data_IF_476123357081
#
_entry.id   IF_476123357081
#
_cell.length_a   1.000
_cell.length_b   1.000
_cell.length_c   1.000
_cell.angle_alpha   90.00
_cell.angle_beta   90.00
_cell.angle_gamma   90.00
#
_symmetry.space_group_name_H-M   'P 1'
#
loop_
_entity.id
_entity.type
_entity.pdbx_description
1 polymer ?
#
# COMPACT_ATOMS: atom_id res chain seq x y z
N UNK A 1 -12.76 -9.97 -5.25
CA UNK A 1 -11.99 -11.67 -4.98
C UNK A 1 -10.54 -11.97 -5.57
N UNK A 2 -9.42 -12.37 -4.57
CA UNK A 2 -8.75 -12.39 -5.35
C UNK A 2 -8.75 -13.68 -6.44
N UNK A 3 -8.02 -13.57 -7.62
CA UNK A 3 -8.29 -14.67 -9.04
C UNK A 3 -6.52 -14.69 -9.48
N UNK A 4 -6.47 -15.95 -10.16
CA UNK A 4 -5.35 -16.47 -10.73
C UNK A 4 -4.99 -15.47 -11.95
N UNK A 5 -3.96 -15.72 -12.17
CA UNK A 5 -3.34 -14.93 -13.33
C UNK A 5 -3.94 -15.51 -14.76
N UNK A 6 -3.91 -16.36 -14.78
CA UNK A 6 -4.72 -17.14 -16.09
C UNK A 6 -6.10 -16.32 -15.61
N UNK A 7 -7.33 -16.55 -15.21
CA UNK A 7 -8.13 -15.93 -14.81
C UNK A 7 -8.28 -14.18 -15.68
N UNK A 8 -7.01 -13.43 -14.90
CA UNK A 8 -7.14 -12.24 -14.94
C UNK A 8 -6.61 -12.05 -17.20
N UNK A 9 -6.09 -13.14 -17.23
CA UNK A 9 -5.68 -13.69 -19.03
C UNK A 9 -7.06 -13.62 -19.54
N UNK A 10 -7.70 -14.17 -19.08
CA UNK A 10 -9.57 -14.42 -19.64
C UNK A 10 -10.06 -12.89 -19.74
N UNK A 11 -9.80 -11.72 -19.27
CA UNK A 11 -10.86 -10.93 -18.50
C UNK A 11 -10.08 -9.90 -19.66
N UNK A 12 -8.73 -9.67 -19.51
CA UNK A 12 -7.60 -8.37 -20.33
C UNK A 12 -7.47 -9.27 -21.44
N UNK A 13 -6.96 -10.44 -21.62
CA UNK A 13 -6.21 -11.00 -22.92
C UNK A 13 -5.14 -11.25 -22.24
N UNK A 14 -4.67 -12.04 -22.80
CA UNK A 14 -2.90 -12.52 -22.44
C UNK A 14 -2.07 -11.73 -22.51
N UNK A 15 -2.01 -10.99 -24.12
CA UNK A 15 -0.39 -10.17 -23.97
C UNK A 15 -0.05 -8.88 -23.31
N UNK A 16 -1.72 -8.67 -22.87
CA UNK A 16 -2.33 -7.61 -21.99
C UNK A 16 -2.25 -7.87 -20.55
N UNK A 17 -2.61 -8.54 -19.98
CA UNK A 17 -2.34 -9.29 -18.77
C UNK A 17 -0.58 -9.43 -18.73
N UNK A 18 -0.07 -9.87 -19.63
CA UNK A 18 1.48 -10.17 -19.34
C UNK A 18 2.50 -8.70 -19.48
N UNK A 19 2.10 -7.75 -20.08
CA UNK A 19 2.43 -6.27 -20.33
C UNK A 19 2.41 -5.52 -19.09
N UNK A 20 1.31 -5.80 -18.18
CA UNK A 20 0.40 -5.37 -16.89
C UNK A 20 1.38 -5.86 -15.91
N UNK A 21 1.62 -7.17 -15.66
CA UNK A 21 2.40 -7.90 -14.69
C UNK A 21 4.16 -7.26 -14.93
N UNK A 22 4.32 -7.58 -15.98
CA UNK A 22 5.35 -6.78 -16.21
C UNK A 22 6.09 -5.33 -15.63
N UNK A 23 5.27 -5.16 -16.26
CA UNK A 23 5.25 -3.27 -15.36
C UNK A 23 5.15 -3.11 -13.92
N UNK A 24 4.08 -3.96 -13.88
CA UNK A 24 3.56 -4.10 -12.26
C UNK A 24 4.57 -4.51 -11.13
N UNK A 25 5.21 -5.41 -11.14
CA UNK A 25 6.43 -6.23 -11.22
C UNK A 25 7.63 -4.86 -10.71
N UNK A 26 7.93 -4.58 -12.40
CA UNK A 26 9.33 -3.73 -12.35
C UNK A 26 9.09 -2.32 -11.64
N UNK A 27 7.84 -1.57 -11.42
CA UNK A 27 7.70 -0.14 -10.54
C UNK A 27 7.38 -1.07 -8.95
N UNK A 28 7.19 -1.78 -8.78
CA UNK A 28 6.81 -2.58 -7.50
C UNK A 28 8.60 -2.53 -7.04
N UNK A 29 9.46 -3.43 -7.75
CA UNK A 29 11.05 -3.61 -7.12
C UNK A 29 11.70 -2.67 -7.25
N UNK A 30 11.55 -1.55 -7.85
CA UNK A 30 12.29 -0.12 -8.45
C UNK A 30 11.61 0.54 -6.81
N UNK A 31 10.19 0.37 -6.45
CA UNK A 31 10.03 1.29 -5.41
C UNK A 31 10.14 0.29 -3.92
N UNK A 32 10.37 -1.15 -3.80
CA UNK A 32 10.80 -1.57 -2.63
C UNK A 32 12.04 -1.20 -2.31
N UNK A 33 13.19 -1.56 -3.88
CA UNK A 33 14.40 -1.16 -3.69
C UNK A 33 14.82 0.35 -3.03
N UNK A 34 14.14 0.85 -3.54
CA UNK A 34 14.26 2.78 -3.09
C UNK A 34 14.06 2.61 -1.32
N UNK A 35 12.52 1.92 -1.17
CA UNK A 35 12.55 2.22 -0.01
C UNK A 35 12.84 1.81 1.54
N UNK A 36 13.67 0.49 0.82
CA UNK A 36 14.25 -0.64 1.85
C UNK A 36 15.80 0.76 1.87
N UNK A 37 16.02 1.64 1.50
CA UNK A 37 16.96 2.71 1.79
C UNK A 37 16.58 3.55 2.76
N UNK A 38 15.36 3.70 2.75
CA UNK A 38 14.71 4.68 3.88
C UNK A 38 14.11 3.95 5.38
N UNK A 39 14.85 2.53 4.98
CA UNK A 39 14.04 2.06 6.44
C UNK A 39 13.07 1.12 6.34
N UNK A 40 12.26 1.30 4.88
CA UNK A 40 10.92 0.94 4.94
C UNK A 40 10.69 -0.53 4.01
N UNK A 41 10.27 -1.52 4.66
CA UNK A 41 9.74 -2.57 3.79
C UNK A 41 8.35 -2.18 3.12
N UNK A 42 8.46 -1.85 1.61
CA UNK A 42 6.71 -2.05 0.98
C UNK A 42 6.80 -3.74 0.93
N UNK A 43 5.55 -4.05 1.80
CA UNK A 43 5.04 -5.30 1.65
C UNK A 43 4.38 -6.10 0.61
N UNK A 44 3.82 -5.53 0.09
CA UNK A 44 2.65 -5.64 -0.80
C UNK A 44 1.98 -3.87 -1.73
N UNK A 45 1.38 -3.78 -2.50
CA UNK A 45 1.09 -2.60 -3.27
C UNK A 45 -0.29 -2.92 -4.21
N UNK A 46 -1.23 -2.12 -4.55
CA UNK A 46 -1.96 -1.97 -5.52
C UNK A 46 -2.01 -1.14 -6.43
N UNK A 47 -1.81 -1.19 -7.44
CA UNK A 47 -2.04 -0.17 -8.68
C UNK A 47 -2.85 -0.42 -10.20
N UNK A 48 -3.30 0.82 -10.09
CA UNK A 48 -4.10 0.59 -11.37
C UNK A 48 -3.69 1.17 -12.62
N UNK A 49 -3.69 0.27 -13.59
CA UNK A 49 -3.88 0.68 -15.14
C UNK A 49 -4.66 1.42 -15.93
N UNK A 50 -4.68 2.44 -16.78
CA UNK A 50 -5.52 2.80 -17.50
C UNK A 50 -5.12 2.31 -19.18
N UNK A 51 -5.67 2.24 -19.85
CA UNK A 51 -5.20 2.28 -21.46
C UNK A 51 -5.84 3.51 -21.97
N UNK A 52 -4.41 4.25 -22.89
CA UNK A 52 -5.00 5.01 -23.67
C UNK A 52 -4.23 4.51 -25.03
N UNK A 53 -5.08 4.37 -25.86
CA UNK A 53 -4.79 3.22 -27.22
C UNK A 53 -4.07 1.87 -26.91
N UNK A 54 -2.79 1.88 -27.19
CA UNK A 54 -2.01 0.32 -27.09
C UNK A 54 -1.26 0.95 -25.14
N UNK A 55 -1.16 2.37 -25.14
CA UNK A 55 -0.44 2.35 -23.99
C UNK A 55 -0.74 2.01 -22.78
N UNK A 56 -0.11 1.56 -21.61
CA UNK A 56 -0.49 1.23 -20.33
C UNK A 56 0.25 2.71 -19.56
N UNK A 57 -1.29 2.80 -19.35
CA UNK A 57 -0.83 4.41 -18.29
C UNK A 57 -1.36 3.92 -16.38
N UNK A 58 0.29 3.94 -15.93
CA UNK A 58 -0.26 4.40 -14.75
C UNK A 58 -0.84 5.49 -13.96
N UNK A 59 -1.88 4.72 -13.38
CA UNK A 59 -3.48 5.67 -12.77
C UNK A 59 -4.04 5.83 -11.46
N UNK A 60 -4.59 6.56 -10.86
CA UNK A 60 -4.81 6.26 -9.59
C UNK A 60 -3.84 6.77 -8.77
N UNK A 61 -3.87 6.50 -7.26
CA UNK A 61 -2.61 6.29 -5.97
C UNK A 61 -1.72 5.13 -6.24
N UNK A 62 -0.70 6.21 -5.91
CA UNK A 62 0.80 4.59 -6.14
C UNK A 62 1.63 5.02 -4.70
N UNK A 63 2.05 3.64 -4.67
CA UNK A 63 3.12 3.66 -3.31
C UNK A 63 2.43 4.84 -1.93
N UNK A 64 1.28 4.98 -1.23
CA UNK A 64 0.43 5.49 -0.25
C UNK A 64 0.51 4.38 0.70
N UNK A 65 0.24 5.05 1.89
CA UNK A 65 -0.07 4.25 3.42
C UNK A 65 -1.73 3.70 3.11
N UNK A 66 -2.02 4.04 2.20
CA UNK A 66 -3.82 3.82 1.85
C UNK A 66 -3.97 2.20 0.18
N UNK A 67 -2.79 2.61 -0.01
CA UNK A 67 -2.46 1.86 -1.63
C UNK A 67 -1.53 0.25 -1.34
N UNK A 68 -0.64 0.70 0.05
CA UNK A 68 0.09 -0.11 0.16
C UNK A 68 0.68 -0.33 1.74
N UNK A 69 1.21 -1.41 2.23
CA UNK A 69 1.66 -2.08 3.23
C UNK A 69 2.99 -1.71 3.30
N UNK A 70 3.10 -0.84 4.51
CA UNK A 70 4.40 -0.42 4.85
C UNK A 70 5.06 -0.44 6.40
N UNK A 71 6.38 -1.59 6.48
CA UNK A 71 6.81 -2.00 7.60
C UNK A 71 8.04 -1.15 7.97
N UNK A 72 8.25 -1.43 9.20
CA UNK A 72 9.90 -0.52 9.99
C UNK A 72 10.88 -1.67 9.90
N UNK A 73 11.49 -0.74 8.47
CA UNK A 73 12.79 -2.58 8.24
C UNK A 73 13.40 -3.10 9.75
N UNK A 74 13.50 -2.08 10.95
CA UNK A 74 14.42 -2.05 11.89
C UNK A 74 13.51 -3.20 13.19
N UNK A 75 12.58 -3.13 12.74
CA UNK A 75 11.10 -4.26 14.05
C UNK A 75 10.79 -5.09 13.05
N UNK A 76 11.04 -5.69 11.78
CA UNK A 76 10.42 -6.61 11.29
C UNK A 76 10.87 -8.00 11.54
N UNK A 77 10.40 -9.09 11.66
CA UNK A 77 10.57 -10.25 12.05
C UNK A 77 9.37 -10.76 11.61
N UNK A 78 10.27 -11.95 10.83
CA UNK A 78 9.10 -13.36 10.58
C UNK A 78 8.34 -14.22 11.80
N UNK A 79 7.42 -14.71 10.77
CA UNK A 79 6.80 -14.97 11.78
C UNK A 79 5.44 -14.62 13.11
N UNK A 80 5.10 -13.14 13.07
CA UNK A 80 4.43 -12.33 13.43
C UNK A 80 3.88 -11.14 13.00
N UNK A 81 2.93 -10.11 13.45
CA UNK A 81 2.21 -9.22 13.09
C UNK A 81 3.21 -8.28 13.15
N UNK A 82 3.64 -6.98 11.52
CA UNK A 82 4.35 -6.45 11.90
C UNK A 82 4.08 -4.85 12.43
N UNK A 83 4.77 -3.81 12.47
CA UNK A 83 4.59 -2.60 12.74
C UNK A 83 4.52 -1.56 11.49
N UNK A 84 3.45 -0.94 11.38
CA UNK A 84 2.32 -0.52 10.10
C UNK A 84 2.94 0.69 10.51
N UNK A 85 3.11 1.10 9.23
CA UNK A 85 3.10 2.95 9.31
C UNK A 85 1.57 2.96 8.31
N UNK A 86 0.64 2.56 8.07
CA UNK A 86 -0.36 2.30 6.69
C UNK A 86 -1.53 1.80 8.25
N UNK A 87 -2.96 2.00 7.27
CA UNK A 87 -3.75 1.93 7.24
C UNK A 87 -4.18 0.74 8.54
N UNK A 88 -3.36 -0.57 8.78
CA UNK A 88 -3.15 -1.44 9.43
C UNK A 88 -3.73 -1.45 11.02
N UNK A 89 -3.07 -0.16 11.61
CA UNK A 89 -3.30 0.14 12.79
C UNK A 89 -4.94 0.45 13.01
N UNK A 90 -5.38 1.41 12.08
CA UNK A 90 -6.54 1.51 12.27
C UNK A 90 -7.81 0.39 12.01
N UNK A 91 -7.27 -0.32 11.28
CA UNK A 91 -7.87 -1.70 11.07
C UNK A 91 -7.97 -2.93 12.16
N UNK A 92 -6.72 -2.52 13.17
CA UNK A 92 -6.68 -3.35 14.17
C UNK A 92 -7.43 -2.39 14.96
N UNK A 93 -6.98 -1.63 15.26
CA UNK A 93 -8.67 -0.85 15.91
C UNK A 93 -9.95 -1.41 16.02
N UNK A 94 -10.56 -0.98 15.16
CA UNK A 94 -11.54 -1.08 14.51
C UNK A 94 -11.74 -2.63 14.71
N UNK A 95 -11.36 -3.91 14.61
CA UNK A 95 -11.53 -5.52 15.14
C UNK A 95 -11.33 -4.92 16.33
N UNK A 96 -10.79 -4.64 16.96
CA UNK A 96 -10.60 -4.82 18.74
C UNK A 96 -11.54 -4.19 19.03
N UNK A 97 -12.10 -2.92 18.71
CA UNK A 97 -13.00 -2.84 19.04
C UNK A 97 -14.70 -3.48 18.81
N UNK A 98 -14.61 -4.06 18.01
CA UNK A 98 -16.16 -4.97 17.67
C UNK A 98 -16.68 -4.05 16.60
N UNK A 99 -16.05 -2.91 15.96
CA UNK A 99 -16.85 -2.13 14.81
C UNK A 99 -16.26 -2.17 13.67
N UNK A 100 -15.77 -2.92 13.01
CA UNK A 100 -15.33 -2.94 11.91
C UNK A 100 -16.08 -3.68 10.93
N UNK A 101 -16.47 -2.70 9.92
CA UNK A 101 -17.69 -2.89 8.80
C UNK A 101 -19.22 -2.16 9.46
N UNK A 102 -19.22 -0.90 10.41
CA UNK A 102 -20.15 -0.63 11.04
C UNK A 102 -20.43 0.89 10.49
N UNK A 103 -21.02 1.26 9.69
CA UNK A 103 -21.33 3.03 9.60
C UNK A 103 -20.91 3.68 10.38
N UNK A 104 -20.96 4.95 9.92
CA UNK A 104 -21.13 6.18 11.74
C UNK A 104 -20.02 6.09 12.34
N UNK A 105 -19.22 4.52 13.07
CA UNK A 105 -18.23 5.01 13.86
C UNK A 105 -16.83 6.43 13.70
N UNK A 106 -17.14 7.05 14.82
CA UNK A 106 -16.32 8.08 15.35
C UNK A 106 -14.77 7.42 15.26
N UNK A 107 -13.60 8.07 15.07
CA UNK A 107 -12.87 7.83 15.46
C UNK A 107 -12.14 8.36 17.02
N UNK A 108 -12.07 7.96 18.22
CA UNK A 108 -11.41 8.64 19.10
C UNK A 108 -9.82 9.60 18.44
N UNK A 109 -9.98 10.49 19.20
CA UNK A 109 -8.67 11.64 19.16
C UNK A 109 -7.00 11.25 18.79
N UNK A 110 -7.31 10.01 19.92
CA UNK A 110 -5.88 9.49 19.56
C UNK A 110 -5.57 8.98 18.57
N UNK A 111 -6.72 8.04 17.97
CA UNK A 111 -6.40 7.36 17.10
C UNK A 111 -6.37 7.81 15.50
N UNK A 112 -7.14 9.32 15.72
CA UNK A 112 -7.16 10.15 14.38
C UNK A 112 -5.62 10.43 14.49
N UNK A 113 -5.18 10.90 15.77
CA UNK A 113 -3.79 11.62 15.99
C UNK A 113 -2.43 10.22 15.41
N UNK A 114 -2.75 9.18 15.90
CA UNK A 114 -1.64 8.57 15.76
C UNK A 114 -1.84 7.74 14.43
N UNK A 115 -3.16 7.63 13.44
CA UNK A 115 -2.81 7.37 12.28
C UNK A 115 -2.22 8.52 10.93
N UNK A 116 -2.67 9.68 11.57
CA UNK A 116 -2.09 10.78 11.04
C UNK A 116 -0.12 10.53 10.92
N UNK A 117 0.29 10.48 12.68
CA UNK A 117 1.34 10.44 12.57
C UNK A 117 2.16 9.09 11.76
N UNK A 118 2.07 8.00 11.26
CA UNK A 118 1.95 7.16 10.61
C UNK A 118 2.32 7.72 9.31
N UNK A 119 1.28 7.97 8.63
CA UNK A 119 1.77 8.80 7.40
C UNK A 119 2.40 9.68 7.34
N UNK A 120 2.63 10.82 7.65
CA UNK A 120 3.75 11.75 7.96
C UNK A 120 5.09 11.05 8.39
N UNK A 121 5.27 10.60 9.11
CA UNK A 121 6.12 8.87 9.22
C UNK A 121 6.80 8.59 7.84
N UNK A 122 5.52 8.04 7.24
CA UNK A 122 5.83 6.88 5.87
C UNK A 122 6.50 7.89 5.05
N UNK A 123 5.37 9.65 4.97
CA UNK A 123 6.02 10.53 3.62
C UNK A 123 7.28 11.30 3.94
N UNK A 124 7.84 11.43 5.31
CA UNK A 124 8.58 12.20 5.45
C UNK A 124 10.33 11.36 5.40
N UNK A 125 10.42 9.23 5.41
CA UNK A 125 11.12 8.82 5.25
C UNK A 125 11.48 8.59 3.92
N UNK A 126 10.16 7.83 3.30
CA UNK A 126 10.34 8.11 1.91
C UNK A 126 10.56 9.28 1.08
N UNK A 127 10.60 10.40 1.42
CA UNK A 127 10.47 11.70 0.42
C UNK A 127 11.83 12.05 0.70
N UNK A 128 12.52 12.14 2.17
CA UNK A 128 13.51 12.96 2.58
C UNK A 128 13.17 14.74 3.34
N UNK A 129 11.56 14.75 3.01
CA UNK A 129 11.06 16.48 3.01
C UNK A 129 9.86 16.07 4.52
N UNK A 130 9.75 17.25 5.18
CA UNK A 130 9.39 17.40 6.22
C UNK A 130 7.87 17.94 5.66
N UNK A 131 6.85 17.03 6.87
CA UNK A 131 5.43 17.63 6.35
C UNK A 131 5.26 18.82 6.99
N UNK A 132 4.35 19.25 6.62
CA UNK A 132 3.57 20.88 7.12
C UNK A 132 2.54 20.70 6.87
N UNK A 133 1.85 21.40 7.92
CA UNK A 133 -0.04 21.33 8.42
C UNK A 133 -0.54 22.62 7.20
#
# INVERSE_FOLDING_TARGET
ENITKEQADKIVGKELCDRIEKIAIDLYTKARDYAATKGIIIADAKFEFGLDGDNIVLVDEVLTPDSSRFWNATKYEVGKSQDSYDKQFLRDWLTSNGVAGKDGVAMPEDIVTETKSKYVEAYENLTGDKWQE
#
